data_IF_324471479719
#
_entry.id   IF_324471479719
#
_cell.length_a   1.000
_cell.length_b   1.000
_cell.length_c   1.000
_cell.angle_alpha   90.00
_cell.angle_beta   90.00
_cell.angle_gamma   90.00
#
_symmetry.space_group_name_H-M   'P 1'
#
loop_
_entity.id
_entity.type
_entity.pdbx_description
1 polymer ?
#
# COMPACT_ATOMS: atom_id res chain seq x y z
N UNK A 1 -2.52 -17.48 -11.48
CA UNK A 1 -3.12 -17.13 -10.72
C UNK A 1 -1.77 -16.33 -10.04
N UNK A 2 -1.73 -15.47 -8.67
CA UNK A 2 -1.06 -14.70 -7.96
C UNK A 2 -0.19 -15.04 -6.60
N UNK A 3 -0.20 -16.52 -7.10
CA UNK A 3 0.40 -17.05 -5.82
C UNK A 3 2.09 -17.32 -6.17
N UNK A 4 2.44 -17.40 -7.96
CA UNK A 4 3.69 -18.00 -8.02
C UNK A 4 5.27 -16.60 -8.02
N UNK A 5 4.31 -15.62 -8.16
CA UNK A 5 5.09 -14.11 -8.16
C UNK A 5 5.43 -13.32 -6.53
N UNK A 6 5.03 -14.29 -5.49
CA UNK A 6 5.24 -13.85 -4.25
C UNK A 6 7.13 -13.47 -3.65
N UNK A 7 7.29 -12.28 -3.81
CA UNK A 7 8.81 -12.48 -3.34
C UNK A 7 8.99 -11.54 -1.93
N UNK A 8 9.57 -12.54 -0.94
CA UNK A 8 9.48 -12.47 0.65
C UNK A 8 10.33 -11.26 0.85
N UNK A 9 11.43 -11.18 -0.23
CA UNK A 9 12.33 -9.68 0.11
C UNK A 9 11.77 -8.45 0.01
N UNK A 10 10.70 -8.34 -0.49
CA UNK A 10 9.97 -6.48 -0.86
C UNK A 10 9.96 -6.12 0.55
N UNK A 11 11.02 -4.85 0.44
CA UNK A 11 11.13 -3.84 1.51
C UNK A 11 9.60 -2.99 2.06
N UNK A 12 8.91 -3.25 1.26
CA UNK A 12 7.49 -2.83 1.34
C UNK A 12 6.82 -4.02 1.83
N UNK A 13 7.05 -5.13 2.24
CA UNK A 13 6.72 -5.93 3.52
C UNK A 13 7.05 -5.39 4.70
N UNK A 14 8.31 -4.89 5.00
CA UNK A 14 8.27 -4.72 6.49
C UNK A 14 8.36 -3.31 6.75
N UNK A 15 7.94 -2.16 5.73
CA UNK A 15 7.15 -0.85 5.78
C UNK A 15 6.02 -1.32 6.49
N UNK A 16 4.83 -2.45 5.97
CA UNK A 16 3.88 -2.81 6.40
C UNK A 16 4.24 -3.18 7.67
N UNK A 17 4.52 -3.47 8.06
CA UNK A 17 4.79 -5.02 9.68
C UNK A 17 4.82 -3.33 10.57
N UNK A 18 5.86 -2.77 10.22
CA UNK A 18 6.57 -1.42 10.76
C UNK A 18 5.01 -0.28 10.68
N UNK A 19 4.25 -0.55 10.40
CA UNK A 19 2.87 0.88 9.92
C UNK A 19 2.64 -0.08 10.85
N UNK A 20 2.01 -1.58 11.10
CA UNK A 20 1.43 -2.12 11.63
C UNK A 20 1.41 -2.19 13.15
N UNK A 21 2.72 -1.72 13.59
CA UNK A 21 3.33 -2.36 15.17
C UNK A 21 3.44 -0.75 15.78
N UNK A 22 4.05 0.04 14.63
CA UNK A 22 4.27 1.39 15.19
C UNK A 22 3.40 2.64 14.58
N UNK A 23 2.42 2.96 15.59
CA UNK A 23 1.60 4.21 15.10
C UNK A 23 2.16 5.21 14.45
N UNK A 24 3.42 5.74 15.17
CA UNK A 24 4.02 6.50 14.79
C UNK A 24 4.40 6.96 13.45
N UNK A 25 5.14 6.15 12.95
CA UNK A 25 5.29 5.36 11.84
C UNK A 25 4.13 5.84 10.39
N UNK A 26 3.14 5.60 11.10
CA UNK A 26 1.28 5.73 10.31
C UNK A 26 1.44 7.37 10.22
N UNK A 27 1.37 8.09 11.40
CA UNK A 27 1.19 9.36 11.23
C UNK A 27 2.64 10.15 10.46
N UNK A 28 4.01 9.61 10.64
CA UNK A 28 4.86 10.02 9.77
C UNK A 28 4.60 9.79 8.13
N UNK A 29 4.00 8.62 7.98
CA UNK A 29 3.43 8.01 6.55
C UNK A 29 2.71 8.93 5.89
N UNK A 30 1.31 9.63 6.70
CA UNK A 30 0.40 10.18 6.25
C UNK A 30 1.04 12.28 6.67
N UNK A 31 1.99 12.33 7.15
CA UNK A 31 2.72 13.88 6.93
C UNK A 31 3.61 14.09 6.19
N UNK A 32 4.50 12.88 5.55
CA UNK A 32 5.45 12.80 5.02
C UNK A 32 5.63 11.69 4.37
N UNK A 33 4.89 11.04 3.33
CA UNK A 33 5.02 9.54 3.01
C UNK A 33 6.87 9.25 2.56
N UNK A 34 7.10 10.71 1.87
CA UNK A 34 8.79 10.21 0.65
C UNK A 34 9.94 9.99 2.11
N UNK A 35 9.82 10.79 2.83
CA UNK A 35 10.93 10.47 3.53
C UNK A 35 10.88 9.89 4.93
N UNK A 36 9.56 8.87 4.88
CA UNK A 36 9.16 7.79 5.41
C UNK A 36 9.72 6.42 4.33
N UNK A 37 9.96 6.86 3.33
CA UNK A 37 9.78 5.73 2.91
C UNK A 37 11.40 5.49 2.07
N UNK A 38 12.03 7.07 2.02
CA UNK A 38 13.60 7.10 2.09
C UNK A 38 14.06 6.27 3.38
N UNK A 39 13.58 5.64 4.24
CA UNK A 39 14.12 4.65 5.21
C UNK A 39 13.82 3.27 5.25
N UNK A 40 14.03 2.81 3.71
CA UNK A 40 13.62 1.61 3.70
C UNK A 40 14.26 1.65 2.39
N UNK A 41 14.82 -0.03 2.45
CA UNK A 41 16.00 -0.04 0.99
C UNK A 41 14.42 -0.66 -0.42
N UNK A 42 13.81 0.43 -0.33
CA UNK A 42 12.87 0.14 -1.52
C UNK A 42 13.70 -0.04 -3.04
N UNK A 43 13.00 -0.98 -3.97
CA UNK A 43 13.21 -0.57 -5.26
C UNK A 43 12.32 0.54 -5.61
N UNK A 44 13.27 1.13 -7.21
CA UNK A 44 12.47 2.56 -7.48
C UNK A 44 11.04 2.11 -7.65
N UNK A 45 11.54 0.67 -8.24
CA UNK A 45 9.66 0.33 -8.43
C UNK A 45 8.39 0.17 -7.95
N UNK A 46 9.17 -0.11 -6.74
CA UNK A 46 8.40 -0.45 -4.83
C UNK A 46 7.55 0.74 -4.92
N UNK A 47 8.51 2.12 -4.59
CA UNK A 47 8.73 3.30 -4.30
C UNK A 47 7.08 3.98 -5.26
N UNK A 48 7.79 3.78 -6.63
CA UNK A 48 6.80 4.61 -7.59
C UNK A 48 5.58 3.95 -7.67
N UNK A 49 5.18 2.94 -7.77
CA UNK A 49 4.17 2.18 -7.22
C UNK A 49 3.42 2.41 -5.88
N UNK A 50 4.14 2.76 -4.75
CA UNK A 50 3.49 3.22 -3.41
C UNK A 50 2.84 4.83 -3.70
N UNK A 51 4.12 5.04 -4.29
CA UNK A 51 3.52 7.08 -4.61
C UNK A 51 2.07 6.91 -5.54
N UNK A 52 2.36 6.22 -6.51
CA UNK A 52 0.94 6.22 -7.57
C UNK A 52 -0.32 6.00 -7.05
N UNK A 53 -0.05 5.12 -5.90
CA UNK A 53 -1.01 3.83 -5.42
C UNK A 53 -1.84 2.67 -6.32
N UNK A 54 -0.56 2.50 -7.11
CA UNK A 54 -0.46 1.05 -8.46
C UNK A 54 -0.22 -0.07 -7.52
N UNK A 55 -1.37 -0.45 -6.99
CA UNK A 55 -1.38 -1.96 -6.08
C UNK A 55 -1.20 -2.53 -6.94
N UNK A 56 -1.33 -3.28 -8.19
CA UNK A 56 -1.08 -4.17 -9.43
C UNK A 56 0.17 -4.47 -9.87
N UNK A 57 1.04 -2.74 -9.93
CA UNK A 57 2.05 -3.15 -10.00
C UNK A 57 3.33 -3.52 -8.83
N UNK A 58 2.91 -3.30 -7.58
CA UNK A 58 2.99 -3.74 -6.56
C UNK A 58 3.10 -5.27 -6.47
N UNK A 59 1.78 -6.03 -6.67
CA UNK A 59 1.58 -7.55 -6.63
C UNK A 59 2.15 -8.16 -7.90
N UNK A 60 2.28 -7.33 -9.38
CA UNK A 60 3.36 -7.84 -10.23
C UNK A 60 4.66 -8.07 -9.35
N UNK A 61 5.26 -7.28 -8.56
CA UNK A 61 6.35 -7.05 -8.25
C UNK A 61 6.49 -7.83 -6.93
N UNK A 62 5.60 -9.04 -6.91
CA UNK A 62 5.79 -10.13 -5.91
C UNK A 62 5.41 -9.54 -4.40
N UNK A 63 4.38 -8.69 -4.43
CA UNK A 63 3.54 -7.84 -2.96
C UNK A 63 2.62 -9.15 -2.25
N UNK A 64 2.80 -9.62 -1.12
CA UNK A 64 1.73 -10.40 -0.54
C UNK A 64 0.44 -9.83 -0.73
N UNK A 65 -0.84 -10.60 -1.28
CA UNK A 65 -1.77 -9.80 -1.23
C UNK A 65 -2.50 -9.25 0.11
N UNK A 66 -2.15 -10.08 1.40
CA UNK A 66 -2.77 -9.34 2.81
C UNK A 66 -2.16 -8.02 3.29
N UNK A 67 -0.36 -8.14 3.23
CA UNK A 67 -0.24 -7.18 2.90
C UNK A 67 -0.14 -5.45 2.86
N UNK A 68 -0.40 -6.15 1.31
CA UNK A 68 -1.39 -5.31 -0.09
C UNK A 68 -3.11 -4.69 0.69
N UNK A 69 -3.28 -4.87 1.22
CA UNK A 69 -4.89 -4.91 1.27
C UNK A 69 -4.76 -3.87 3.10
N UNK A 70 -3.45 -4.18 3.71
CA UNK A 70 -3.22 -3.41 4.86
C UNK A 70 -2.21 -2.55 4.51
N UNK A 71 -1.52 -2.62 3.39
CA UNK A 71 -1.26 -0.84 3.08
C UNK A 71 -2.47 0.13 2.55
N UNK A 72 -3.09 -1.03 1.97
CA UNK A 72 -4.38 -0.11 1.21
C UNK A 72 -5.30 0.81 2.09
N UNK A 73 -5.59 0.30 3.35
CA UNK A 73 -6.49 0.37 4.46
C UNK A 73 -5.43 1.63 5.75
N UNK A 74 -3.55 1.32 5.41
CA UNK A 74 -3.09 2.64 6.21
C UNK A 74 -3.23 3.70 5.13
N UNK A 75 -3.14 3.73 4.03
CA UNK A 75 -3.14 4.71 2.79
C UNK A 75 -4.28 5.84 2.85
N UNK A 76 -5.76 5.01 2.83
CA UNK A 76 -6.71 5.28 2.43
C UNK A 76 -7.79 4.88 3.72
N UNK A 77 -7.91 4.23 4.42
CA UNK A 77 -8.28 3.75 5.47
C UNK A 77 -8.30 4.74 6.64
N UNK A 78 -9.43 5.52 7.17
CA UNK A 78 -9.87 6.00 8.68
C UNK A 78 -10.11 5.30 9.63
N UNK A 79 -9.85 5.99 10.53
CA UNK A 79 -9.98 4.59 12.01
C UNK A 79 -11.33 4.09 12.28
N UNK A 80 -12.50 4.67 11.21
CA UNK A 80 -14.09 4.04 11.36
C UNK A 80 -14.04 3.09 10.59
N UNK A 81 -15.07 2.38 10.95
CA UNK A 81 -15.35 1.72 9.87
C UNK A 81 -15.95 1.54 8.15
N UNK A 82 -15.97 2.66 8.01
CA UNK A 82 -16.37 3.49 6.87
C UNK A 82 -15.21 3.21 6.02
N UNK A 83 -14.00 3.69 6.70
CA UNK A 83 -12.84 3.55 6.23
C UNK A 83 -12.17 2.15 5.44
N UNK A 84 -12.98 1.34 6.31
CA UNK A 84 -12.65 -0.06 6.19
C UNK A 84 -12.56 -0.53 4.45
N UNK A 85 -14.36 -0.30 4.16
CA UNK A 85 -14.64 -0.22 2.78
C UNK A 85 -14.30 0.82 1.59
N UNK A 86 -14.11 2.24 2.19
CA UNK A 86 -12.94 2.40 1.16
C UNK A 86 -12.07 2.47 0.57
N UNK A 87 -11.08 1.45 1.07
CA UNK A 87 -10.10 1.47 1.22
C UNK A 87 -9.61 0.21 0.27
N UNK A 88 -11.06 -0.98 0.54
CA UNK A 88 -11.30 -1.98 -0.07
C UNK A 88 -11.59 -1.73 -1.69
N UNK A 89 -12.85 -0.32 -1.90
CA UNK A 89 -12.93 -0.19 -3.26
C UNK A 89 -12.05 0.52 -3.75
N UNK A 90 -11.41 1.24 -3.73
CA UNK A 90 -9.69 1.91 -3.83
C UNK A 90 -8.87 0.89 -4.66
N UNK A 91 -8.92 -0.35 -3.58
CA UNK A 91 -7.85 -1.32 -3.78
C UNK A 91 -8.54 -2.04 -4.71
N UNK A 92 -9.42 -2.52 -5.17
CA UNK A 92 -10.36 -3.40 -6.04
C UNK A 92 -10.01 -2.68 -7.42
N UNK A 93 -10.48 -1.33 -7.45
CA UNK A 93 -10.29 -0.13 -8.67
C UNK A 93 -9.05 -0.22 -8.94
N UNK A 94 -7.73 -0.35 -8.42
CA UNK A 94 -6.68 -0.03 -8.60
C UNK A 94 -5.75 -1.14 -9.42
N UNK A 95 -6.69 -2.44 -9.02
CA UNK A 95 -6.27 -3.70 -9.38
C UNK A 95 -6.68 -3.68 -10.98
N UNK A 96 -7.72 -3.44 -10.75
CA UNK A 96 -8.73 -3.41 -12.40
C UNK A 96 -7.87 -1.93 -13.54
N UNK A 97 -6.51 -1.09 -12.71
CA UNK A 97 -6.47 -0.26 -13.41
C UNK A 97 -6.80 0.95 -13.48
N UNK A 98 -7.51 1.49 -12.48
CA UNK A 98 -8.43 2.72 -12.27
C UNK A 98 -7.38 3.15 -10.95
N UNK A 99 -6.31 3.99 -10.89
CA UNK A 99 -5.60 4.56 -10.33
C UNK A 99 -6.13 5.64 -9.81
N UNK A 100 -6.66 6.86 -10.38
CA UNK A 100 -6.91 7.93 -9.41
C UNK A 100 -8.42 8.63 -9.45
N UNK A 101 -9.32 8.16 -10.94
CA UNK A 101 -10.72 8.34 -10.94
C UNK A 101 -11.46 7.56 -10.19
N UNK A 102 -11.46 7.27 -8.78
CA UNK A 102 -12.85 6.96 -7.90
C UNK A 102 -13.20 8.11 -6.98
N UNK A 103 -14.25 8.35 -7.46
CA UNK A 103 -15.37 9.40 -6.79
C UNK A 103 -15.03 8.96 -5.65
N UNK A 104 -15.29 10.24 -4.76
CA UNK A 104 -15.63 10.11 -3.20
C UNK A 104 -17.38 10.14 -3.60
N UNK A 105 -18.04 8.54 -3.26
CA UNK A 105 -19.36 8.42 -2.87
C UNK A 105 -19.50 8.79 -1.68
#
# INVERSE_FOLDING_TARGET
MAWEQFNPNLATHDLVQDMKWNPEIRREFKENEAAVLDRYKLLPEERAAIEQRDFRKLYDLGMHPYLGGQLSRFIWGNDAAKGAVEASNRLVASLQGHGRDIPNS
#
